data_IF_540621099050
#
_entry.id   IF_540621099050
#
_cell.length_a   1.000
_cell.length_b   1.000
_cell.length_c   1.000
_cell.angle_alpha   90.00
_cell.angle_beta   90.00
_cell.angle_gamma   90.00
#
_symmetry.space_group_name_H-M   'P 1'
#
loop_
_entity.id
_entity.type
_entity.pdbx_description
1 polymer ?
#
# COMPACT_ATOMS: atom_id res chain seq x y z
N UNK A 1 -55.44 -33.06 -4.22
CA UNK A 1 -54.43 -33.39 -3.37
C UNK A 1 -52.50 -33.99 -3.84
N UNK A 2 -53.07 -34.55 -5.01
CA UNK A 2 -51.76 -34.64 -5.87
C UNK A 2 -50.70 -33.48 -6.39
N UNK A 3 -51.30 -32.57 -6.85
CA UNK A 3 -50.73 -31.41 -7.45
C UNK A 3 -49.90 -30.45 -6.95
N UNK A 4 -50.05 -30.43 -5.57
CA UNK A 4 -49.17 -29.37 -4.69
C UNK A 4 -47.71 -30.11 -4.36
N UNK A 5 -47.39 -31.49 -4.18
CA UNK A 5 -46.57 -31.83 -3.93
C UNK A 5 -45.17 -32.27 -5.32
N UNK A 6 -45.50 -32.16 -6.48
CA UNK A 6 -44.92 -31.99 -7.72
C UNK A 6 -44.25 -30.92 -7.94
N UNK A 7 -45.04 -29.50 -7.25
CA UNK A 7 -43.94 -28.16 -7.46
C UNK A 7 -43.14 -28.31 -6.56
N UNK A 8 -43.07 -28.97 -5.22
CA UNK A 8 -41.79 -28.55 -4.19
C UNK A 8 -40.95 -28.81 -4.61
N UNK A 9 -40.96 -30.64 -4.97
CA UNK A 9 -39.77 -31.26 -5.99
C UNK A 9 -38.97 -30.56 -7.23
N UNK A 10 -39.70 -29.76 -8.06
CA UNK A 10 -38.97 -29.05 -8.93
C UNK A 10 -38.43 -27.65 -8.43
N UNK A 11 -38.77 -27.15 -6.90
CA UNK A 11 -37.94 -26.02 -6.85
C UNK A 11 -36.85 -26.07 -6.09
N UNK A 12 -36.57 -27.60 -5.29
CA UNK A 12 -35.29 -28.11 -4.99
C UNK A 12 -34.18 -28.26 -5.78
N UNK A 13 -34.60 -28.78 -7.15
CA UNK A 13 -33.27 -29.17 -8.03
C UNK A 13 -32.81 -27.97 -8.47
N UNK A 14 -33.45 -26.84 -8.62
CA UNK A 14 -33.06 -25.45 -8.75
C UNK A 14 -32.21 -24.54 -7.93
N UNK A 15 -31.97 -25.31 -6.73
CA UNK A 15 -30.57 -24.94 -5.90
C UNK A 15 -29.59 -25.65 -5.76
N UNK A 16 -29.49 -26.39 -7.24
CA UNK A 16 -28.46 -27.16 -7.46
C UNK A 16 -26.69 -26.46 -7.02
N UNK A 17 -26.07 -26.94 -5.76
CA UNK A 17 -24.95 -26.70 -5.47
C UNK A 17 -24.15 -26.29 -6.38
N UNK A 18 -23.97 -24.63 -6.05
CA UNK A 18 -22.64 -23.97 -6.42
C UNK A 18 -21.69 -24.29 -5.34
N UNK A 19 -21.27 -25.77 -5.33
CA UNK A 19 -19.99 -25.88 -4.71
C UNK A 19 -18.73 -24.87 -5.51
N UNK A 20 -18.67 -23.89 -4.90
CA UNK A 20 -17.73 -22.91 -5.33
C UNK A 20 -16.20 -24.06 -5.11
N UNK A 21 -15.81 -24.87 -6.24
CA UNK A 21 -14.60 -25.52 -6.34
C UNK A 21 -13.74 -24.42 -5.89
N UNK A 22 -13.23 -25.12 -4.72
CA UNK A 22 -11.29 -24.56 -4.45
C UNK A 22 -10.52 -24.80 -5.88
N UNK A 23 -10.00 -23.67 -6.47
CA UNK A 23 -9.28 -23.79 -7.33
C UNK A 23 -8.47 -24.18 -6.86
N UNK A 24 -7.63 -25.31 -7.20
CA UNK A 24 -6.43 -26.06 -6.83
C UNK A 24 -5.64 -24.95 -7.29
N UNK A 25 -4.42 -24.99 -6.34
CA UNK A 25 -3.02 -23.65 -6.21
C UNK A 25 -2.90 -24.18 -7.73
N UNK A 26 -2.18 -23.29 -8.49
CA UNK A 26 -1.12 -23.53 -9.75
C UNK A 26 0.04 -24.48 -9.55
N UNK A 27 0.37 -25.13 -10.37
CA UNK A 27 1.39 -26.46 -10.45
C UNK A 27 2.69 -25.07 -10.28
N UNK A 28 3.63 -25.22 -9.02
CA UNK A 28 4.59 -24.16 -9.34
C UNK A 28 6.06 -24.93 -9.73
N UNK A 29 7.12 -24.60 -10.33
CA UNK A 29 7.82 -25.18 -10.94
C UNK A 29 9.56 -24.61 -10.30
N UNK A 30 9.91 -25.06 -9.56
CA UNK A 30 11.15 -23.71 -9.39
C UNK A 30 12.66 -24.72 -9.66
N UNK A 31 13.10 -23.91 -10.60
CA UNK A 31 14.24 -24.65 -11.32
C UNK A 31 15.40 -23.60 -10.48
N UNK A 32 16.27 -24.74 -10.02
CA UNK A 32 17.46 -24.24 -9.45
C UNK A 32 18.76 -24.39 -9.92
N UNK A 33 19.24 -23.38 -10.17
CA UNK A 33 20.72 -23.14 -11.00
C UNK A 33 21.63 -23.09 -10.33
N UNK A 34 22.49 -24.22 -10.01
CA UNK A 34 23.19 -24.17 -9.09
C UNK A 34 24.65 -24.26 -9.01
N UNK A 35 25.99 -22.95 -8.49
CA UNK A 35 27.06 -22.80 -8.99
C UNK A 35 27.71 -24.00 -8.56
N UNK A 36 28.88 -24.53 -9.47
CA UNK A 36 30.02 -25.57 -9.15
C UNK A 36 30.89 -24.61 -9.91
N UNK A 37 31.40 -23.85 -10.14
CA UNK A 37 32.31 -23.26 -10.93
C UNK A 37 33.50 -23.40 -9.72
N UNK A 38 34.87 -23.14 -10.12
CA UNK A 38 35.86 -23.12 -9.51
C UNK A 38 35.89 -22.52 -7.69
N UNK A 39 35.48 -21.32 -7.99
CA UNK A 39 35.82 -20.36 -6.79
C UNK A 39 34.88 -21.09 -5.72
N UNK A 40 33.53 -21.89 -6.01
CA UNK A 40 32.78 -22.80 -4.69
C UNK A 40 33.65 -23.64 -4.11
N UNK A 41 35.13 -23.70 -4.05
CA UNK A 41 36.00 -24.02 -3.45
C UNK A 41 36.46 -23.38 -2.55
N UNK A 42 36.33 -22.16 -2.66
CA UNK A 42 37.05 -21.15 -1.78
C UNK A 42 36.46 -21.57 -0.10
N UNK A 43 37.44 -20.92 1.40
CA UNK A 43 36.91 -21.11 2.42
C UNK A 43 35.74 -20.37 2.54
N UNK A 44 35.08 -20.35 3.64
CA UNK A 44 33.92 -19.53 3.99
C UNK A 44 33.31 -19.89 5.53
N UNK A 45 33.90 -19.34 6.68
CA UNK A 45 33.52 -19.20 7.99
C UNK A 45 33.44 -21.21 8.23
N UNK A 46 34.54 -21.53 8.45
CA UNK A 46 34.73 -22.52 8.46
C UNK A 46 34.81 -24.12 7.80
N UNK A 47 33.97 -23.52 6.42
CA UNK A 47 33.53 -24.88 5.93
C UNK A 47 34.04 -24.31 4.41
N UNK A 48 34.15 -24.64 3.37
CA UNK A 48 34.16 -24.49 1.60
C UNK A 48 32.31 -24.07 1.17
N UNK A 49 32.45 -23.06 0.24
CA UNK A 49 31.11 -22.68 0.22
C UNK A 49 30.31 -23.53 -0.37
N UNK A 50 31.19 -24.65 -1.30
CA UNK A 50 30.02 -25.13 -1.64
C UNK A 50 29.70 -26.03 -0.85
N UNK A 51 30.41 -26.87 0.45
CA UNK A 51 29.93 -27.53 1.45
C UNK A 51 28.80 -26.65 1.91
N UNK A 52 28.68 -25.97 2.17
CA UNK A 52 27.26 -24.94 2.55
C UNK A 52 26.20 -24.80 2.08
N UNK A 53 27.06 -24.33 0.99
CA UNK A 53 25.33 -24.70 0.17
C UNK A 53 24.75 -26.26 -0.31
N UNK A 54 25.70 -26.72 -0.16
CA UNK A 54 25.22 -28.33 -0.39
C UNK A 54 24.13 -28.66 0.92
N UNK A 55 24.89 -28.37 2.51
CA UNK A 55 23.90 -28.29 3.48
C UNK A 55 22.75 -27.28 3.25
N UNK A 56 22.46 -26.27 3.01
CA UNK A 56 21.14 -25.63 3.26
C UNK A 56 20.54 -26.19 1.98
N UNK A 57 20.84 -26.43 0.71
CA UNK A 57 20.12 -27.13 -0.51
C UNK A 57 19.59 -28.17 0.10
N UNK A 58 20.17 -29.36 0.81
CA UNK A 58 19.67 -30.45 1.12
C UNK A 58 18.66 -30.48 2.26
N UNK A 59 18.50 -29.68 3.17
CA UNK A 59 17.88 -29.33 3.69
C UNK A 59 16.53 -28.37 3.07
N UNK A 60 16.54 -27.59 2.41
CA UNK A 60 15.64 -27.17 1.07
C UNK A 60 14.41 -28.25 0.46
N UNK A 61 15.56 -29.42 -0.03
CA UNK A 61 15.08 -30.42 -0.74
C UNK A 61 13.89 -31.21 0.18
N UNK A 62 14.48 -31.40 1.47
CA UNK A 62 13.76 -32.05 2.32
C UNK A 62 12.58 -30.79 3.12
N UNK A 63 12.61 -29.58 3.38
CA UNK A 63 11.31 -29.12 2.98
C UNK A 63 10.12 -29.12 2.34
N UNK A 64 10.94 -28.76 0.83
CA UNK A 64 10.40 -29.17 -0.41
C UNK A 64 9.13 -30.08 -0.28
N UNK A 65 9.58 -31.76 -0.44
CA UNK A 65 9.41 -32.85 -0.13
C UNK A 65 8.28 -32.88 0.19
N UNK A 66 7.41 -32.00 1.11
CA UNK A 66 6.26 -32.07 2.14
C UNK A 66 5.34 -30.86 1.30
N UNK A 67 5.43 -30.30 0.59
CA UNK A 67 5.14 -29.23 -0.32
C UNK A 67 4.37 -29.98 -1.39
N UNK A 68 2.81 -29.66 -1.65
CA UNK A 68 1.56 -30.54 -2.63
C UNK A 68 1.91 -29.13 -4.00
N UNK A 69 1.51 -30.03 -5.05
CA UNK A 69 1.62 -28.92 -6.55
C UNK A 69 3.26 -28.36 -6.76
N UNK A 70 4.36 -28.77 -6.02
CA UNK A 70 5.94 -28.36 -6.41
C UNK A 70 6.36 -29.18 -6.95
N UNK A 71 6.88 -29.17 -8.64
CA UNK A 71 7.98 -29.57 -9.41
C UNK A 71 9.12 -28.95 -9.11
N UNK A 72 10.37 -29.76 -8.93
CA UNK A 72 11.77 -29.54 -8.81
C UNK A 72 12.63 -29.96 -9.77
N UNK A 73 13.54 -29.18 -10.20
CA UNK A 73 14.45 -29.29 -11.38
C UNK A 73 15.90 -28.55 -10.76
N UNK A 74 16.88 -29.26 -11.82
CA UNK A 74 18.41 -28.86 -11.33
C UNK A 74 18.85 -28.84 -12.39
N UNK A 75 19.68 -27.55 -12.47
CA UNK A 75 20.83 -26.91 -13.17
C UNK A 75 22.23 -26.74 -13.23
N UNK A 76 22.83 -27.72 -13.65
CA UNK A 76 24.20 -27.07 -12.40
C UNK A 76 25.19 -26.63 -13.61
N UNK A 77 25.75 -25.62 -13.56
CA UNK A 77 26.78 -25.17 -14.43
C UNK A 77 28.50 -25.21 -13.67
N UNK A 78 29.76 -25.30 -14.44
CA UNK A 78 30.89 -25.25 -13.56
C UNK A 78 31.47 -26.49 -13.46
N UNK A 79 30.78 -27.85 -13.92
CA UNK A 79 31.22 -29.07 -12.95
C UNK A 79 31.59 -30.21 -14.21
N UNK A 80 31.93 -29.83 -15.32
CA UNK A 80 31.62 -30.92 -16.42
C UNK A 80 33.45 -30.59 -16.61
N UNK A 81 34.04 -29.12 -16.96
CA UNK A 81 34.87 -28.85 -17.73
C UNK A 81 35.72 -27.98 -16.77
N UNK A 82 37.17 -28.68 -16.16
CA UNK A 82 37.97 -27.29 -15.32
C UNK A 82 38.52 -26.35 -16.13
N UNK A 83 38.58 -25.55 -15.38
CA UNK A 83 39.46 -24.46 -15.45
C UNK A 83 40.67 -24.00 -15.54
N UNK A 84 41.05 -24.12 -16.69
CA UNK A 84 42.92 -23.90 -17.20
C UNK A 84 43.22 -22.69 -17.42
N UNK A 85 44.42 -22.25 -17.43
CA UNK A 85 44.99 -20.97 -18.02
C UNK A 85 44.75 -20.70 -19.48
N UNK A 86 44.56 -19.62 -19.16
CA UNK A 86 43.83 -19.38 -20.86
C UNK A 86 42.39 -20.29 -21.78
N UNK A 87 41.92 -21.16 -20.81
CA UNK A 87 41.22 -22.07 -21.51
C UNK A 87 39.64 -22.11 -20.62
N UNK A 88 38.66 -21.53 -20.81
CA UNK A 88 37.16 -21.53 -20.56
C UNK A 88 35.93 -22.37 -21.11
N UNK A 89 34.98 -23.13 -20.43
CA UNK A 89 34.07 -23.54 -21.19
C UNK A 89 32.84 -22.84 -21.04
N UNK A 90 32.54 -21.88 -21.59
CA UNK A 90 31.39 -21.30 -21.37
C UNK A 90 30.09 -22.02 -21.67
N UNK A 91 29.86 -23.02 -22.25
CA UNK A 91 28.83 -24.08 -22.37
C UNK A 91 28.89 -25.09 -21.28
N UNK A 92 29.49 -24.96 -20.16
CA UNK A 92 29.72 -25.85 -18.88
C UNK A 92 28.60 -25.34 -18.14
N UNK A 93 27.64 -26.15 -18.55
CA UNK A 93 25.36 -26.16 -17.93
C UNK A 93 25.21 -27.05 -18.47
N UNK A 94 24.04 -28.07 -17.41
CA UNK A 94 23.52 -28.93 -17.66
C UNK A 94 22.26 -28.84 -16.88
N UNK A 95 21.02 -29.46 -17.48
CA UNK A 95 19.99 -29.92 -16.59
C UNK A 95 20.08 -31.10 -16.45
N UNK A 96 20.85 -31.34 -14.82
CA UNK A 96 21.22 -32.93 -14.22
C UNK A 96 19.94 -33.58 -13.98
N UNK A 97 18.76 -32.62 -13.17
CA UNK A 97 17.57 -33.46 -13.39
C UNK A 97 16.67 -32.24 -13.80
N UNK A 98 15.53 -33.08 -14.66
CA UNK A 98 14.50 -32.53 -14.74
C UNK A 98 13.23 -32.70 -14.10
N UNK A 99 12.34 -31.52 -14.35
CA UNK A 99 11.17 -31.34 -13.96
C UNK A 99 10.88 -33.00 -13.68
N UNK A 100 10.21 -33.44 -12.69
CA UNK A 100 9.23 -34.47 -12.11
C UNK A 100 8.67 -34.30 -10.61
N UNK A 101 7.71 -35.17 -10.44
CA UNK A 101 7.84 -35.68 -8.78
C UNK A 101 8.44 -36.34 -8.15
N UNK A 102 8.43 -36.47 -6.77
CA UNK A 102 9.06 -37.01 -5.90
C UNK A 102 10.95 -36.89 -6.29
N UNK A 103 11.64 -36.33 -7.21
CA UNK A 103 12.70 -36.34 -7.92
C UNK A 103 13.99 -35.59 -6.83
N UNK A 104 13.39 -35.31 -5.32
CA UNK A 104 14.46 -34.43 -4.22
C UNK A 104 15.21 -34.91 -3.77
N UNK A 105 15.13 -36.32 -3.97
CA UNK A 105 16.37 -37.47 -3.45
C UNK A 105 17.87 -37.57 -4.44
N UNK A 106 17.20 -37.28 -6.04
CA UNK A 106 18.11 -37.16 -7.09
C UNK A 106 18.53 -35.49 -6.88
N UNK A 107 18.29 -34.76 -6.75
CA UNK A 107 18.99 -32.99 -6.80
C UNK A 107 19.59 -33.99 -5.65
N UNK A 108 19.30 -34.26 -4.23
CA UNK A 108 19.94 -34.26 -2.80
C UNK A 108 21.49 -34.66 -3.68
N UNK A 109 21.40 -36.00 -3.67
CA UNK A 109 22.53 -36.89 -4.81
C UNK A 109 23.51 -36.30 -5.86
N UNK A 110 22.59 -35.41 -6.55
CA UNK A 110 23.74 -34.37 -7.68
C UNK A 110 24.18 -33.18 -6.83
N UNK A 111 23.81 -32.63 -5.68
CA UNK A 111 24.12 -31.44 -5.08
C UNK A 111 25.50 -32.34 -4.24
N UNK A 112 25.60 -33.66 -3.77
CA UNK A 112 26.53 -33.65 -3.02
C UNK A 112 27.63 -34.39 -3.63
N UNK A 113 27.17 -35.17 -4.41
CA UNK A 113 28.50 -35.79 -5.72
C UNK A 113 29.10 -34.51 -6.59
N UNK A 114 28.29 -33.32 -6.92
CA UNK A 114 29.20 -32.69 -8.12
C UNK A 114 30.66 -32.45 -7.18
N UNK A 115 31.40 -31.94 -8.39
CA UNK A 115 32.62 -31.01 -7.93
C UNK A 115 33.06 -29.67 -8.44
N UNK A 116 33.01 -28.88 -7.68
CA UNK A 116 33.33 -27.22 -8.11
C UNK A 116 34.42 -27.57 -8.92
N UNK A 117 34.35 -26.85 -10.45
CA UNK A 117 36.01 -27.03 -11.22
C UNK A 117 36.21 -26.32 -12.61
N UNK A 118 34.80 -26.29 -12.38
CA UNK A 118 34.55 -24.86 -13.96
C UNK A 118 34.62 -23.70 -13.85
N UNK A 119 34.08 -22.37 -14.99
CA UNK A 119 33.79 -21.70 -14.90
C UNK A 119 32.25 -20.89 -14.80
N UNK A 120 32.08 -19.71 -14.72
CA UNK A 120 30.82 -19.48 -14.75
C UNK A 120 29.93 -18.72 -15.15
N UNK A 121 28.97 -19.59 -16.35
CA UNK A 121 28.38 -18.77 -17.24
C UNK A 121 26.88 -19.13 -17.13
N UNK A 122 26.67 -17.45 -16.39
CA UNK A 122 25.26 -17.31 -15.94
C UNK A 122 24.36 -17.60 -16.89
N UNK A 123 24.71 -16.73 -17.75
CA UNK A 123 24.08 -15.92 -19.05
C UNK A 123 23.57 -17.27 -19.95
N UNK A 124 24.35 -17.92 -20.20
CA UNK A 124 24.47 -19.14 -21.00
C UNK A 124 23.44 -20.10 -19.97
N UNK A 125 23.46 -20.31 -18.62
CA UNK A 125 22.90 -21.35 -17.74
C UNK A 125 21.61 -20.81 -18.00
N UNK A 126 21.22 -19.30 -17.79
CA UNK A 126 19.86 -18.44 -18.20
C UNK A 126 19.20 -18.79 -18.79
N UNK A 127 19.98 -18.82 -20.14
CA UNK A 127 19.24 -19.06 -21.81
C UNK A 127 18.95 -20.47 -21.70
N UNK A 128 19.32 -21.57 -21.32
CA UNK A 128 19.53 -22.98 -21.20
C UNK A 128 18.11 -23.20 -20.38
N UNK A 129 18.17 -22.27 -19.10
CA UNK A 129 16.67 -22.19 -18.17
C UNK A 129 15.72 -22.62 -18.64
N UNK A 130 15.52 -21.49 -19.90
CA UNK A 130 14.15 -20.91 -20.00
C UNK A 130 13.48 -21.97 -20.94
N UNK A 131 14.41 -22.69 -21.74
CA UNK A 131 13.85 -24.23 -22.34
C UNK A 131 13.59 -25.78 -21.76
N UNK A 132 14.07 -25.25 -20.20
CA UNK A 132 13.96 -26.42 -19.32
C UNK A 132 12.47 -26.75 -19.05
N UNK A 133 12.18 -25.51 -18.52
CA UNK A 133 10.70 -25.78 -18.18
C UNK A 133 9.92 -26.52 -19.50
N UNK A 134 8.80 -27.12 -18.96
CA UNK A 134 7.69 -27.84 -19.95
C UNK A 134 6.54 -26.87 -20.11
N UNK A 135 6.11 -27.17 -21.54
CA UNK A 135 4.80 -26.26 -21.91
C UNK A 135 3.74 -26.29 -20.27
N UNK A 136 3.25 -25.32 -20.22
CA UNK A 136 2.04 -25.25 -19.59
C UNK A 136 1.44 -23.85 -19.37
N UNK A 137 -0.10 -23.82 -19.47
CA UNK A 137 -0.92 -22.39 -19.71
C UNK A 137 -1.14 -21.82 -18.29
N UNK A 138 -0.98 -22.58 -17.55
CA UNK A 138 -1.35 -22.30 -15.94
C UNK A 138 -0.45 -22.80 -14.84
N UNK A 139 1.16 -22.62 -15.24
CA UNK A 139 2.22 -23.23 -14.17
C UNK A 139 2.82 -21.58 -13.72
N UNK A 140 3.14 -21.75 -12.66
CA UNK A 140 4.50 -20.39 -12.21
C UNK A 140 5.61 -21.36 -12.11
N UNK A 141 6.13 -20.59 -13.09
CA UNK A 141 7.51 -21.00 -13.65
C UNK A 141 8.60 -19.94 -12.29
N UNK A 142 9.67 -20.63 -11.87
CA UNK A 142 10.56 -19.50 -10.66
C UNK A 142 11.74 -20.15 -11.06
N UNK A 143 12.86 -19.63 -11.17
CA UNK A 143 14.71 -19.86 -11.39
C UNK A 143 15.00 -19.41 -9.92
N UNK A 144 15.67 -20.52 -9.45
CA UNK A 144 16.45 -19.79 -8.07
C UNK A 144 18.02 -19.91 -8.61
N UNK A 145 18.89 -19.05 -8.43
CA UNK A 145 20.38 -19.33 -9.29
C UNK A 145 20.86 -18.95 -7.54
N UNK A 146 21.66 -19.51 -7.45
CA UNK A 146 22.75 -19.89 -6.00
C UNK A 146 24.31 -20.00 -6.67
N UNK A 147 24.81 -18.95 -6.50
CA UNK A 147 26.06 -18.31 -7.45
C UNK A 147 26.96 -17.45 -5.80
N UNK A 148 28.09 -17.98 -6.07
CA UNK A 148 29.19 -17.11 -5.51
C UNK A 148 29.97 -16.13 -6.42
N UNK A 149 30.10 -16.41 -7.52
CA UNK A 149 30.15 -15.38 -8.82
C UNK A 149 29.34 -14.56 -9.35
N UNK A 150 29.92 -13.62 -10.09
CA UNK A 150 29.71 -13.13 -11.38
C UNK A 150 30.02 -13.82 -12.76
N UNK A 151 28.99 -13.57 -13.81
CA UNK A 151 29.47 -13.46 -14.88
C UNK A 151 30.96 -13.83 -15.32
N UNK A 152 31.34 -14.69 -16.15
CA UNK A 152 33.20 -14.88 -15.79
C UNK A 152 33.38 -15.29 -17.73
N UNK A 153 32.16 -15.57 -19.06
CA UNK A 153 32.57 -15.21 -20.03
C UNK A 153 32.06 -13.65 -20.69
N UNK A 154 31.81 -13.96 -21.89
CA UNK A 154 31.51 -12.68 -22.25
C UNK A 154 30.47 -12.39 -23.23
N UNK A 155 29.12 -12.92 -21.96
CA UNK A 155 27.87 -12.64 -22.04
C UNK A 155 26.69 -11.96 -21.18
N UNK A 156 26.14 -10.86 -21.81
CA UNK A 156 25.09 -10.51 -20.85
C UNK A 156 23.82 -11.08 -19.98
N UNK A 157 24.26 -11.24 -18.87
CA UNK A 157 22.89 -12.29 -17.85
C UNK A 157 21.96 -11.18 -18.22
N UNK A 158 21.71 -9.97 -18.37
CA UNK A 158 20.87 -8.62 -18.31
C UNK A 158 19.93 -8.91 -19.11
N UNK A 159 20.59 -9.05 -20.44
CA UNK A 159 20.18 -9.18 -21.77
C UNK A 159 19.15 -10.61 -21.56
N UNK A 160 19.85 -11.78 -21.63
CA UNK A 160 19.02 -12.56 -21.48
C UNK A 160 18.06 -12.95 -20.57
N UNK A 161 18.33 -12.35 -19.52
CA UNK A 161 16.85 -11.84 -18.25
C UNK A 161 15.64 -11.19 -18.81
N UNK A 162 16.32 -10.20 -19.69
CA UNK A 162 15.36 -9.52 -20.22
C UNK A 162 14.22 -10.37 -21.48
N UNK A 163 15.68 -10.76 -22.30
CA UNK A 163 14.75 -11.78 -23.75
C UNK A 163 13.76 -13.01 -22.92
N UNK A 164 13.79 -13.48 -21.48
CA UNK A 164 13.25 -14.70 -21.61
C UNK A 164 11.78 -13.96 -20.64
N UNK A 165 11.66 -12.59 -19.94
CA UNK A 165 10.58 -12.02 -19.80
C UNK A 165 9.92 -11.08 -20.69
N UNK A 166 10.23 -10.59 -22.59
CA UNK A 166 9.70 -10.96 -23.18
C UNK A 166 8.92 -11.68 -24.70
N UNK A 167 9.63 -12.69 -23.96
CA UNK A 167 9.05 -14.14 -24.54
C UNK A 167 7.30 -14.75 -23.77
N UNK A 168 7.06 -14.20 -22.52
CA UNK A 168 5.97 -13.88 -21.79
C UNK A 168 6.41 -15.65 -21.15
N UNK A 169 7.52 -15.55 -20.50
CA UNK A 169 8.17 -16.83 -19.99
C UNK A 169 7.53 -15.81 -18.14
N UNK A 170 7.10 -15.98 -17.70
CA UNK A 170 6.97 -15.50 -16.33
C UNK A 170 8.41 -16.08 -15.22
N UNK A 171 9.10 -15.96 -15.53
CA UNK A 171 10.58 -16.55 -14.93
C UNK A 171 10.94 -15.63 -13.68
N UNK A 172 10.65 -15.58 -12.53
CA UNK A 172 11.62 -14.47 -11.82
C UNK A 172 12.59 -15.14 -10.63
N UNK A 173 13.63 -14.89 -11.57
CA UNK A 173 14.81 -15.44 -11.28
C UNK A 173 15.38 -14.74 -9.38
N UNK A 174 15.51 -15.73 -8.86
CA UNK A 174 16.47 -15.03 -7.36
C UNK A 174 17.86 -15.33 -7.51
N UNK A 175 18.23 -14.73 -7.31
CA UNK A 175 20.02 -14.73 -7.22
C UNK A 175 20.38 -14.38 -5.47
N UNK A 176 21.18 -15.89 -5.42
CA UNK A 176 21.28 -15.71 -3.86
C UNK A 176 22.81 -15.53 -3.67
N UNK A 177 24.12 -14.65 -3.32
CA UNK A 177 25.00 -14.14 -3.91
C UNK A 177 25.89 -14.97 -2.33
N UNK A 178 26.39 -16.10 -2.46
CA UNK A 178 27.41 -16.13 -1.21
C UNK A 178 28.65 -15.85 -1.07
N UNK A 179 28.67 -14.99 -0.27
CA UNK A 179 30.28 -14.48 0.34
C UNK A 179 30.63 -13.39 -0.74
N UNK A 180 29.80 -12.94 -1.81
CA UNK A 180 30.12 -11.60 -2.54
C UNK A 180 29.79 -10.65 -1.66
N UNK A 181 30.89 -9.53 -2.41
CA UNK A 181 30.46 -8.36 -2.15
C UNK A 181 29.34 -7.35 -2.37
N UNK A 182 29.11 -6.31 -2.47
CA UNK A 182 27.91 -5.80 -2.51
C UNK A 182 28.27 -5.16 -4.33
N UNK A 183 29.43 -4.92 -5.08
CA UNK A 183 29.29 -4.37 -6.07
C UNK A 183 29.24 -5.41 -7.13
N UNK A 184 29.35 -6.59 -6.85
CA UNK A 184 28.76 -7.91 -7.69
C UNK A 184 27.48 -8.38 -7.44
N UNK A 185 27.06 -7.88 -6.20
CA UNK A 185 25.83 -7.75 -6.16
C UNK A 185 24.81 -7.19 -6.70
N UNK A 186 25.32 -5.50 -7.03
CA UNK A 186 25.04 -4.59 -7.52
C UNK A 186 24.59 -5.19 -9.26
N UNK A 187 25.98 -5.62 -9.09
CA UNK A 187 25.74 -6.26 -10.90
C UNK A 187 24.99 -7.49 -11.50
N UNK A 188 24.26 -8.17 -10.42
CA UNK A 188 23.50 -9.03 -10.75
C UNK A 188 21.62 -8.36 -10.55
N UNK A 189 21.63 -7.51 -10.04
CA UNK A 189 20.12 -6.96 -9.93
C UNK A 189 19.18 -6.83 -11.05
N UNK A 190 19.94 -6.68 -11.69
CA UNK A 190 19.00 -6.84 -13.47
C UNK A 190 18.69 -7.95 -13.90
N UNK A 191 19.06 -9.04 -13.29
CA UNK A 191 18.49 -10.46 -13.96
C UNK A 191 17.29 -10.95 -12.85
N UNK A 192 17.21 -10.01 -11.61
CA UNK A 192 16.21 -10.28 -10.61
C UNK A 192 16.40 -9.85 -9.05
N UNK A 193 15.54 -10.73 -8.54
CA UNK A 193 16.02 -10.37 -6.83
C UNK A 193 16.77 -10.76 -6.28
N UNK A 194 17.81 -10.01 -5.74
CA UNK A 194 19.32 -10.27 -5.52
C UNK A 194 19.18 -10.69 -3.63
N UNK A 195 19.59 -11.52 -3.22
CA UNK A 195 20.01 -11.51 -1.95
C UNK A 195 20.96 -11.90 -0.99
N UNK A 196 21.81 -10.80 -0.33
CA UNK A 196 23.47 -11.32 0.36
C UNK A 196 23.00 -12.00 1.16
N UNK A 197 23.30 -13.35 0.90
CA UNK A 197 23.61 -14.66 2.07
C UNK A 197 25.65 -14.36 2.62
N UNK A 198 25.66 -13.13 3.11
CA UNK A 198 27.06 -13.01 3.85
C UNK A 198 27.75 -13.90 4.70
N UNK A 199 26.91 -14.46 5.42
CA UNK A 199 27.05 -16.28 6.74
C UNK A 199 26.06 -17.08 5.90
N UNK A 200 26.65 -17.98 6.76
CA UNK A 200 25.64 -19.30 6.50
C UNK A 200 24.16 -19.48 7.21
N UNK A 201 24.17 -18.66 8.01
CA UNK A 201 22.67 -18.68 8.66
C UNK A 201 21.99 -17.58 7.95
N UNK A 202 22.32 -16.45 7.22
CA UNK A 202 21.52 -15.59 6.47
C UNK A 202 21.38 -16.54 5.38
N UNK A 203 22.25 -17.01 4.52
CA UNK A 203 22.12 -18.18 3.73
C UNK A 203 20.60 -19.23 3.84
N UNK A 204 20.79 -19.78 5.44
CA UNK A 204 19.80 -20.61 5.15
C UNK A 204 18.33 -19.74 5.49
N UNK A 205 18.18 -18.87 5.86
CA UNK A 205 17.10 -17.66 6.10
C UNK A 205 16.69 -17.25 5.05
N UNK A 206 17.64 -16.98 3.74
CA UNK A 206 17.20 -16.11 2.81
C UNK A 206 16.59 -17.60 1.54
N UNK A 207 17.35 -18.32 1.70
CA UNK A 207 16.85 -19.60 0.96
C UNK A 207 15.24 -20.71 1.66
N UNK A 208 14.95 -20.38 2.37
CA UNK A 208 13.62 -20.17 3.37
C UNK A 208 12.49 -19.51 3.00
N UNK A 209 13.23 -17.89 2.78
CA UNK A 209 12.24 -17.11 2.44
C UNK A 209 11.98 -16.87 0.27
N UNK A 210 13.02 -17.18 -0.12
CA UNK A 210 13.57 -17.48 -1.26
C UNK A 210 12.14 -18.36 -1.33
N UNK A 211 12.15 -19.48 -0.98
CA UNK A 211 11.51 -20.53 -1.88
C UNK A 211 9.95 -20.02 -1.11
N UNK A 212 10.17 -19.54 -0.22
CA UNK A 212 8.50 -18.96 0.66
C UNK A 212 7.92 -18.27 -0.73
N UNK A 213 8.68 -17.15 -0.96
CA UNK A 213 8.44 -16.42 -2.47
C UNK A 213 8.09 -17.33 -3.38
N UNK A 214 8.56 -18.16 -3.63
CA UNK A 214 8.66 -19.15 -4.93
C UNK A 214 7.05 -19.45 -4.95
N UNK A 215 6.63 -19.82 -3.99
CA UNK A 215 5.60 -20.96 -3.57
C UNK A 215 4.06 -19.84 -3.03
N UNK A 216 4.66 -18.61 -3.21
CA UNK A 216 3.31 -17.41 -2.79
C UNK A 216 2.96 -17.86 -1.19
N UNK A 217 3.68 -18.33 -0.33
CA UNK A 217 3.29 -19.33 0.58
C UNK A 217 3.16 -18.18 2.52
N UNK A 218 3.73 -17.17 1.60
CA UNK A 218 3.60 -16.11 2.99
C UNK A 218 2.62 -15.29 2.81
N UNK A 219 1.62 -14.74 3.52
CA UNK A 219 0.45 -14.07 3.72
C UNK A 219 -0.03 -12.93 4.60
N UNK A 220 -0.28 -11.75 4.41
CA UNK A 220 -1.05 -10.90 5.43
C UNK A 220 -1.86 -10.68 5.53
N UNK A 221 -2.85 -10.15 6.32
CA UNK A 221 -3.99 -10.11 7.03
C UNK A 221 -3.81 -8.30 8.02
N UNK A 222 -4.96 -7.47 7.26
CA UNK A 222 -4.48 -6.37 7.85
C UNK A 222 -5.41 -6.30 8.88
N UNK A 223 -5.63 -6.15 10.25
CA UNK A 223 -6.89 -5.88 10.58
C UNK A 223 -6.79 -4.71 11.48
N UNK A 224 -7.78 -3.65 10.82
CA UNK A 224 -7.80 -2.46 11.61
C UNK A 224 -8.97 -2.80 12.84
N UNK A 225 -8.38 -2.16 13.94
CA UNK A 225 -9.17 -2.23 14.78
C UNK A 225 -9.88 -0.98 15.24
N UNK A 226 -10.97 -1.35 15.69
CA UNK A 226 -11.91 -0.58 16.84
C UNK A 226 -11.78 -0.15 18.41
N UNK A 227 -12.22 0.53 19.08
CA UNK A 227 -12.07 1.15 20.32
C UNK A 227 -11.78 -0.10 21.33
N UNK A 228 -12.78 -1.34 20.79
CA UNK A 228 -12.96 -2.78 21.85
C UNK A 228 -11.89 -3.85 21.44
N UNK A 229 -10.86 -3.50 20.32
CA UNK A 229 -9.79 -4.40 19.85
C UNK A 229 -10.60 -5.38 18.73
N UNK A 230 -11.40 -5.09 18.09
CA UNK A 230 -12.25 -5.88 17.25
C UNK A 230 -11.70 -5.62 15.77
N UNK A 231 -11.19 -6.26 14.96
CA UNK A 231 -10.98 -5.61 13.33
C UNK A 231 -12.21 -5.83 12.56
N UNK A 232 -12.91 -4.32 13.07
CA UNK A 232 -14.48 -4.08 12.60
C UNK A 232 -13.96 -2.85 11.62
N UNK A 233 -13.24 -2.47 11.59
CA UNK A 233 -12.87 -1.04 10.53
C UNK A 233 -12.33 -1.28 8.97
N UNK A 234 -12.96 -0.72 8.60
CA UNK A 234 -13.03 -0.82 6.73
C UNK A 234 -13.24 0.34 6.17
N UNK A 235 -13.24 0.07 4.53
CA UNK A 235 -13.24 1.10 3.49
C UNK A 235 -12.65 2.18 3.70
N UNK A 236 -10.96 1.98 3.88
CA UNK A 236 -9.49 3.09 4.01
C UNK A 236 -8.98 2.55 3.35
N UNK A 237 -8.22 3.32 2.59
CA UNK A 237 -6.67 3.04 1.74
C UNK A 237 -5.88 3.01 2.99
N UNK A 238 -5.14 1.42 2.21
CA UNK A 238 -3.60 1.70 2.93
C UNK A 238 -2.20 1.44 2.09
N UNK A 239 -0.99 1.58 2.51
CA UNK A 239 -0.28 1.73 2.16
C UNK A 239 1.12 1.21 3.13
N UNK A 240 2.04 -0.34 2.24
CA UNK A 240 2.93 -0.67 2.81
C UNK A 240 4.16 -0.23 2.19
N UNK A 241 4.73 0.65 3.20
CA UNK A 241 5.94 1.05 2.59
C UNK A 241 7.81 0.26 3.38
N UNK A 242 8.66 -0.22 2.46
CA UNK A 242 9.62 -0.44 2.45
C UNK A 242 10.13 0.47 3.83
N UNK A 243 10.67 0.28 5.22
CA UNK A 243 11.00 1.08 6.55
C UNK A 243 11.98 1.90 6.23
N UNK A 244 12.96 1.17 5.84
CA UNK A 244 14.41 1.11 5.36
C UNK A 244 14.65 2.25 4.19
N UNK A 245 14.12 1.78 3.17
CA UNK A 245 14.09 2.80 1.82
C UNK A 245 13.13 4.20 1.57
N UNK A 246 11.84 3.94 2.45
CA UNK A 246 10.88 4.53 2.08
C UNK A 246 10.22 4.42 1.05
N UNK A 247 10.55 3.31 0.22
CA UNK A 247 9.60 3.10 -0.97
C UNK A 247 8.63 2.68 -1.30
N UNK A 248 7.43 2.69 -1.47
CA UNK A 248 6.09 2.37 -1.72
C UNK A 248 6.06 0.46 -1.97
N UNK A 249 5.56 -0.33 -1.29
CA UNK A 249 5.85 -1.51 -2.05
C UNK A 249 4.34 -2.03 -2.36
N UNK A 250 3.12 -1.69 -1.87
CA UNK A 250 2.16 -2.73 -1.79
C UNK A 250 0.70 -0.97 -1.52
N UNK A 251 -0.12 -0.61 -1.80
CA UNK A 251 -1.06 0.15 -2.15
C UNK A 251 -2.23 -0.57 -2.38
N UNK A 252 -3.21 -0.46 -1.37
CA UNK A 252 -5.10 -1.19 -1.32
C UNK A 252 -5.81 -0.92 -0.68
N UNK A 253 -6.83 -0.96 -0.67
CA UNK A 253 -8.19 -0.24 -0.22
C UNK A 253 -8.38 -1.82 0.70
N UNK A 254 -8.45 -1.27 2.20
CA UNK A 254 -9.31 -2.28 2.92
C UNK A 254 -10.73 -2.60 3.19
N UNK A 255 -11.14 -3.66 2.49
CA UNK A 255 -12.67 -3.97 2.75
C UNK A 255 -12.64 -5.16 3.33
N UNK A 256 -13.63 -5.53 4.37
CA UNK A 256 -14.37 -6.96 5.13
C UNK A 256 -15.03 -7.49 3.78
N UNK A 257 -14.84 -8.90 3.62
CA UNK A 257 -16.05 -9.99 3.11
C UNK A 257 -17.45 -10.21 4.07
N UNK A 258 -18.01 -10.98 3.56
CA UNK A 258 -19.22 -11.02 3.85
C UNK A 258 -19.63 -11.65 5.24
N UNK A 259 -17.86 -12.35 5.69
CA UNK A 259 -17.81 -12.90 7.54
C UNK A 259 -17.17 -11.92 7.91
N UNK A 260 -17.48 -10.98 7.39
CA UNK A 260 -16.40 -9.70 8.64
C UNK A 260 -14.96 -10.20 8.35
N UNK A 261 -14.15 -10.58 7.76
CA UNK A 261 -13.07 -11.04 7.76
C UNK A 261 -12.24 -10.12 6.57
N UNK A 262 -11.04 -9.30 6.95
CA UNK A 262 -10.10 -8.69 5.79
C UNK A 262 -9.81 -9.74 4.93
N UNK A 263 -9.59 -8.85 3.84
CA UNK A 263 -8.66 -9.81 2.37
C UNK A 263 -7.37 -10.29 3.25
N UNK A 264 -6.83 -11.23 2.39
CA UNK A 264 -5.53 -11.81 2.57
C UNK A 264 -4.55 -11.48 1.53
N UNK A 265 -3.85 -10.65 1.86
CA UNK A 265 -2.33 -10.29 0.86
C UNK A 265 -1.14 -11.29 0.76
N UNK A 266 -0.93 -11.58 -1.00
CA UNK A 266 0.48 -12.19 -0.20
C UNK A 266 1.56 -11.33 -0.40
N UNK A 267 2.73 -10.96 0.30
CA UNK A 267 3.30 -10.17 0.79
C UNK A 267 5.04 -10.78 0.61
N UNK A 268 5.91 -9.84 0.32
CA UNK A 268 7.19 -10.17 0.68
C UNK A 268 8.38 -10.18 2.38
N UNK A 269 8.27 -11.48 2.63
CA UNK A 269 8.57 -11.59 4.34
C UNK A 269 9.97 -11.15 4.69
N UNK A 270 10.89 -10.28 3.44
CA UNK A 270 12.17 -10.34 3.54
C UNK A 270 12.13 -8.60 4.10
N UNK A 271 10.97 -8.13 3.82
CA UNK A 271 11.04 -6.39 3.64
C UNK A 271 10.63 -6.23 5.23
N UNK A 272 10.91 -5.15 6.11
CA UNK A 272 10.47 -4.23 7.28
C UNK A 272 9.67 -3.45 6.94
N UNK A 273 8.56 -3.69 7.39
CA UNK A 273 7.35 -2.78 6.43
C UNK A 273 7.25 -1.90 7.70
N UNK A 274 6.63 -0.27 6.93
CA UNK A 274 5.95 0.81 7.40
C UNK A 274 4.45 0.41 7.01
N UNK A 275 3.38 0.63 7.82
CA UNK A 275 2.17 0.31 7.36
C UNK A 275 1.66 2.15 7.50
N UNK A 276 0.74 2.16 6.45
CA UNK A 276 0.06 4.07 6.64
C UNK A 276 -1.17 3.30 6.51
N UNK A 277 -1.93 3.84 7.08
CA UNK A 277 -3.50 3.60 6.91
C UNK A 277 -4.03 5.30 6.47
N UNK A 278 -4.81 5.42 5.20
CA UNK A 278 -5.11 6.56 5.01
C UNK A 278 -6.52 6.97 5.93
N UNK A 279 -6.58 7.00 7.69
CA UNK A 279 -7.69 7.49 7.94
C UNK A 279 -7.84 9.11 8.02
N UNK A 280 -8.41 9.83 8.49
CA UNK A 280 -8.27 11.22 8.94
C UNK A 280 -8.22 11.39 10.26
N UNK A 281 -7.00 11.76 10.75
CA UNK A 281 -5.74 11.97 10.69
C UNK A 281 -5.33 10.20 10.06
N UNK A 282 -4.11 10.34 9.49
CA UNK A 282 -3.62 9.32 9.11
C UNK A 282 -2.82 8.08 10.57
N UNK A 283 -2.93 6.98 10.45
CA UNK A 283 -2.26 5.95 11.17
C UNK A 283 -1.09 5.46 10.90
N UNK A 284 -0.11 5.25 11.62
CA UNK A 284 0.95 4.86 10.99
C UNK A 284 1.21 3.63 12.09
N UNK A 285 2.17 2.80 11.53
CA UNK A 285 2.71 1.70 12.18
C UNK A 285 3.87 0.58 12.00
N UNK A 286 5.35 1.13 12.04
CA UNK A 286 6.39 0.50 12.07
C UNK A 286 6.43 -0.80 12.57
N UNK A 287 8.39 -0.98 11.77
CA UNK A 287 8.74 -2.28 12.47
C UNK A 287 8.02 -3.47 12.17
N UNK A 288 7.14 -3.42 11.42
CA UNK A 288 6.21 -5.01 10.65
C UNK A 288 6.81 -6.14 10.04
N UNK A 289 7.33 -6.87 10.87
CA UNK A 289 8.76 -8.16 10.08
C UNK A 289 7.52 -9.13 9.98
N UNK A 290 7.51 -9.90 9.17
CA UNK A 290 6.95 -11.05 8.65
C UNK A 290 7.70 -12.31 8.87
N UNK A 291 6.84 -13.28 9.24
CA UNK A 291 7.15 -15.06 9.56
C UNK A 291 6.84 -15.35 8.07
N UNK A 292 7.99 -15.90 7.04
CA UNK A 292 8.03 -16.81 6.25
C UNK A 292 7.46 -17.67 6.07
N UNK A 293 6.49 -18.06 5.24
CA UNK A 293 5.84 -19.00 4.99
C UNK A 293 5.02 -19.66 5.81
N UNK A 294 4.04 -18.56 6.78
CA UNK A 294 3.12 -18.01 7.30
C UNK A 294 2.26 -17.01 7.02
N UNK A 295 0.78 -17.50 7.66
CA UNK A 295 0.04 -16.45 7.43
C UNK A 295 0.02 -15.46 8.64
N UNK A 296 0.18 -13.88 8.32
CA UNK A 296 0.70 -13.12 9.59
C UNK A 296 -0.41 -12.22 9.16
N UNK A 297 -0.75 -12.02 11.07
CA UNK A 297 -1.85 -11.20 11.15
C UNK A 297 -0.95 -9.66 11.73
N UNK A 298 -1.25 -8.22 10.85
CA UNK A 298 -0.89 -7.21 11.23
C UNK A 298 -1.72 -6.28 11.81
N UNK A 299 -2.17 -5.91 13.25
CA UNK A 299 -3.49 -5.17 14.01
C UNK A 299 -2.86 -3.52 14.03
N UNK A 300 -3.93 -2.79 13.86
CA UNK A 300 -3.28 -1.19 13.51
C UNK A 300 -4.77 -0.84 14.55
N UNK A 301 -4.72 -0.11 15.50
CA UNK A 301 -5.93 0.67 16.05
C UNK A 301 -6.43 2.07 14.96
N UNK A 302 -7.05 1.82 14.74
CA UNK A 302 -8.05 2.70 13.42
C UNK A 302 -9.35 3.47 14.05
N UNK A 303 -9.84 3.19 15.28
CA UNK A 303 -11.06 3.38 15.26
C UNK A 303 -11.86 4.56 15.04
N UNK A 304 -13.03 4.66 13.92
CA UNK A 304 -13.63 5.59 13.43
C UNK A 304 -15.01 6.30 14.12
N UNK A 305 -15.60 7.40 13.36
CA UNK A 305 -16.82 7.57 13.83
C UNK A 305 -17.14 8.76 12.27
N UNK A 306 -18.07 9.40 12.80
CA UNK A 306 -18.32 10.21 11.12
C UNK A 306 -18.51 12.14 11.97
N UNK A 307 -18.01 12.91 11.37
CA UNK A 307 -18.22 14.42 11.01
C UNK A 307 -19.77 14.05 9.82
N UNK A 308 -20.87 14.89 10.14
CA UNK A 308 -21.39 14.98 9.49
C UNK A 308 -21.86 16.74 9.29
N UNK A 309 -21.99 16.94 8.44
CA UNK A 309 -22.02 18.96 8.27
C UNK A 309 -23.48 19.39 7.55
N UNK A 310 -24.48 20.26 7.99
CA UNK A 310 -25.57 20.56 6.85
C UNK A 310 -25.72 22.19 7.54
N UNK A 311 -26.11 22.79 6.57
CA UNK A 311 -27.02 23.74 6.35
C UNK A 311 -28.36 24.13 6.32
N UNK A 312 -29.08 23.81 7.45
CA UNK A 312 -30.52 23.68 7.51
C UNK A 312 -30.76 22.83 6.51
N UNK A 313 -32.10 22.72 5.80
CA UNK A 313 -32.95 21.97 5.17
C UNK A 313 -31.86 21.92 3.10
N UNK A 314 -31.06 22.43 3.08
CA UNK A 314 -30.21 22.75 1.65
C UNK A 314 -29.31 21.69 1.62
N UNK A 315 -29.74 21.26 0.24
CA UNK A 315 -28.94 19.78 -0.17
C UNK A 315 -27.38 20.39 -0.83
N UNK A 316 -27.14 21.49 -1.45
CA UNK A 316 -26.00 22.51 -1.74
C UNK A 316 -26.09 23.72 -1.10
N UNK A 317 -24.72 24.25 -0.85
CA UNK A 317 -24.40 24.99 0.12
C UNK A 317 -22.84 25.07 -0.55
N UNK A 318 -22.65 26.71 -0.51
CA UNK A 318 -20.76 26.66 -0.75
C UNK A 318 -20.14 27.21 0.14
N UNK A 319 -20.77 26.80 1.44
CA UNK A 319 -20.19 27.19 2.92
C UNK A 319 -19.22 25.88 2.80
N UNK A 320 -18.16 26.02 3.45
CA UNK A 320 -16.86 24.29 3.63
C UNK A 320 -16.26 24.81 5.18
N UNK A 321 -15.89 24.05 5.64
CA UNK A 321 -15.01 24.39 7.57
C UNK A 321 -13.60 23.53 7.33
N UNK A 322 -12.74 24.03 8.02
CA UNK A 322 -11.56 23.56 8.13
C UNK A 322 -11.57 22.86 9.33
N UNK A 323 -11.03 21.48 9.28
CA UNK A 323 -11.33 20.92 10.78
C UNK A 323 -9.96 20.35 10.80
N UNK A 324 -9.51 20.64 12.04
CA UNK A 324 -8.02 20.39 13.17
C UNK A 324 -8.03 19.72 14.42
N UNK A 325 -7.38 19.18 14.60
CA UNK A 325 -7.73 18.25 15.86
C UNK A 325 -7.49 19.10 16.93
N UNK A 326 -7.89 18.35 18.29
CA UNK A 326 -8.06 19.79 19.31
C UNK A 326 -6.66 20.63 19.44
N UNK A 327 -6.39 21.60 19.47
CA UNK A 327 -5.12 22.16 20.22
C UNK A 327 -4.19 22.36 19.12
N UNK A 328 -4.25 22.15 17.97
CA UNK A 328 -3.35 22.09 16.50
C UNK A 328 -3.96 22.94 15.83
N UNK A 329 -3.05 23.95 15.02
CA UNK A 329 -3.01 24.16 13.84
C UNK A 329 -3.03 23.99 12.55
N UNK A 330 -2.41 22.64 12.50
CA UNK A 330 -2.10 21.97 11.12
C UNK A 330 -3.90 21.85 10.39
N UNK A 331 -3.75 21.95 9.06
CA UNK A 331 -5.49 21.66 8.95
C UNK A 331 -5.16 19.71 8.08
N UNK A 332 -6.06 19.42 9.02
CA UNK A 332 -6.44 17.64 8.76
C UNK A 332 -7.73 17.49 7.84
N UNK A 333 -8.28 18.36 7.53
CA UNK A 333 -9.38 17.92 6.16
C UNK A 333 -10.04 19.58 6.06
N UNK A 334 -10.73 19.57 4.99
CA UNK A 334 -11.39 20.59 4.22
C UNK A 334 -12.75 20.15 3.83
N UNK A 335 -13.99 20.17 4.90
CA UNK A 335 -15.52 19.82 4.35
C UNK A 335 -16.33 20.69 3.91
N UNK A 336 -17.22 20.02 2.91
CA UNK A 336 -17.92 20.94 2.21
C UNK A 336 -19.84 20.41 2.86
N UNK A 337 -20.45 21.68 3.05
CA UNK A 337 -21.58 21.30 3.42
C UNK A 337 -23.22 21.75 2.30
N UNK A 338 -23.66 20.18 2.33
CA UNK A 338 -23.69 19.20 3.41
C UNK A 338 -22.68 18.01 2.84
N UNK A 339 -21.76 17.26 3.82
CA UNK A 339 -21.26 16.28 3.41
C UNK A 339 -20.56 15.56 4.85
N UNK A 340 -20.96 14.01 4.52
CA UNK A 340 -20.41 13.33 5.87
C UNK A 340 -19.09 12.39 5.62
N UNK A 341 -17.73 12.67 6.47
CA UNK A 341 -16.75 12.15 6.53
C UNK A 341 -16.27 10.89 7.62
N UNK A 342 -15.64 10.22 7.03
CA UNK A 342 -15.05 9.64 8.28
C UNK A 342 -13.46 10.40 8.81
N UNK A 343 -14.05 10.32 10.54
CA UNK A 343 -12.80 10.48 11.30
C UNK A 343 -11.94 9.49 12.12
N UNK A 344 -10.88 9.21 12.39
CA UNK A 344 -10.52 8.64 13.93
C UNK A 344 -11.39 9.65 14.98
N UNK A 345 -11.63 8.26 15.83
CA UNK A 345 -12.08 8.68 17.39
C UNK A 345 -11.23 9.67 18.16
N UNK A 346 -11.92 10.91 18.41
CA UNK A 346 -10.74 12.07 18.92
C UNK A 346 -11.63 12.93 19.35
N UNK A 347 -11.12 13.88 18.96
CA UNK A 347 -11.82 15.71 19.70
C UNK A 347 -10.91 16.15 18.49
N UNK A 348 -12.04 17.18 17.70
CA UNK A 348 -11.38 18.08 17.21
C UNK A 348 -12.52 19.60 16.62
N UNK A 349 -11.71 20.65 16.14
CA UNK A 349 -11.41 21.91 16.48
C UNK A 349 -12.00 22.14 15.32
N UNK A 350 -13.26 22.75 14.46
CA UNK A 350 -13.58 23.01 13.06
C UNK A 350 -13.74 24.52 13.39
N UNK A 351 -13.49 25.19 11.95
CA UNK A 351 -13.49 26.48 12.00
C UNK A 351 -14.48 26.63 10.63
N UNK A 352 -15.76 26.89 10.79
CA UNK A 352 -16.34 27.01 9.41
C UNK A 352 -16.46 28.93 8.85
N UNK A 353 -16.26 28.55 7.50
CA UNK A 353 -16.13 29.72 6.69
C UNK A 353 -17.64 30.09 6.23
N UNK A 354 -17.92 30.94 7.24
CA UNK A 354 -19.10 32.18 6.77
C UNK A 354 -18.77 33.37 7.23
N UNK A 355 -19.63 34.11 7.12
CA UNK A 355 -19.26 35.49 7.58
C UNK A 355 -20.41 36.04 8.53
N UNK A 356 -20.23 36.37 10.20
CA UNK A 356 -18.50 36.32 10.73
C UNK A 356 -18.19 34.26 10.61
N UNK A 357 -16.89 33.94 10.65
CA UNK A 357 -16.71 32.49 10.53
C UNK A 357 -17.25 32.47 12.31
N UNK A 358 -17.41 30.79 12.06
CA UNK A 358 -18.03 30.38 13.18
C UNK A 358 -16.79 28.88 14.03
N UNK A 359 -16.62 28.93 15.02
CA UNK A 359 -16.03 28.06 15.37
C UNK A 359 -16.36 27.08 16.27
N UNK A 360 -16.07 25.82 16.37
CA UNK A 360 -16.81 24.78 17.26
C UNK A 360 -15.75 24.29 17.54
N UNK A 361 -15.44 24.49 18.95
CA UNK A 361 -14.69 23.34 19.61
C UNK A 361 -14.43 22.34 20.09
N UNK A 362 -13.72 21.38 20.47
CA UNK A 362 -14.03 20.40 21.27
C UNK A 362 -15.23 19.54 20.75
N UNK A 363 -15.48 19.17 19.56
CA UNK A 363 -16.27 18.21 18.57
C UNK A 363 -15.69 16.81 18.97
N UNK A 364 -16.45 16.45 19.67
CA UNK A 364 -16.44 15.05 19.76
C UNK A 364 -16.51 13.77 18.75
N UNK A 365 -15.57 12.81 18.31
CA UNK A 365 -15.81 12.20 17.07
C UNK A 365 -16.30 10.26 18.23
N UNK A 366 -17.19 9.71 18.02
CA UNK A 366 -16.68 8.75 18.91
C UNK A 366 -17.07 7.38 17.54
N UNK A 367 -17.05 6.32 18.18
CA UNK A 367 -16.83 5.27 17.25
C UNK A 367 -18.79 4.61 16.47
N UNK A 368 -18.03 4.89 15.28
CA UNK A 368 -19.06 4.44 14.32
C UNK A 368 -20.64 5.48 14.16
N UNK A 369 -20.23 6.65 15.16
CA UNK A 369 -21.67 7.75 15.26
C UNK A 369 -20.80 8.79 14.06
N UNK A 370 -22.22 9.16 13.76
CA UNK A 370 -22.50 10.36 13.33
C UNK A 370 -22.59 11.72 14.02
N UNK A 371 -21.79 12.29 14.53
CA UNK A 371 -21.29 13.91 15.23
C UNK A 371 -22.06 14.73 13.77
N UNK A 372 -23.13 15.69 14.30
CA UNK A 372 -23.88 16.86 13.14
C UNK A 372 -22.97 18.34 13.68
N UNK A 373 -22.76 18.64 12.37
CA UNK A 373 -22.31 19.79 12.94
C UNK A 373 -23.47 20.72 11.88
N UNK A 374 -24.25 21.87 12.36
CA UNK A 374 -24.97 22.19 11.80
C UNK A 374 -25.14 24.03 12.13
N UNK A 375 -24.71 24.34 11.09
CA UNK A 375 -25.24 26.22 10.42
C UNK A 375 -26.46 26.75 10.41
N UNK A 376 -26.80 27.93 10.84
CA UNK A 376 -28.31 28.13 10.29
C UNK A 376 -28.21 28.54 9.20
N UNK A 377 -28.81 28.87 8.12
CA UNK A 377 -28.96 29.89 6.89
C UNK A 377 -28.68 30.88 7.27
N UNK A 378 -27.45 31.27 6.23
CA UNK A 378 -27.55 32.83 6.25
C UNK A 378 -28.64 33.55 6.07
N UNK A 379 -28.92 34.73 6.03
CA UNK A 379 -29.29 35.99 5.10
C UNK A 379 -28.48 36.91 4.36
N UNK A 380 -29.25 37.45 3.72
CA UNK A 380 -28.72 38.39 2.46
C UNK A 380 -28.94 39.91 2.94
N UNK A 381 -27.62 40.53 3.37
CA UNK A 381 -27.87 41.95 3.01
C UNK A 381 -27.55 42.58 1.74
N UNK A 382 -28.19 43.35 1.26
CA UNK A 382 -28.14 44.16 -0.09
C UNK A 382 -27.95 45.28 0.35
N UNK A 383 -26.46 46.01 0.29
CA UNK A 383 -26.39 47.27 0.75
C UNK A 383 -26.03 48.22 -0.43
N UNK A 384 -27.14 49.03 -0.23
CA UNK A 384 -26.76 50.06 -1.36
C UNK A 384 -26.23 51.55 -0.78
N UNK A 385 -24.95 52.13 -1.35
CA UNK A 385 -23.91 53.51 -1.00
C UNK A 385 -24.81 54.27 -2.15
N UNK A 386 -24.72 55.51 -1.81
CA UNK A 386 -25.11 56.84 -2.77
C UNK A 386 -23.90 57.14 -3.78
N UNK A 387 -22.37 57.12 -3.15
CA UNK A 387 -21.26 57.16 -3.75
C UNK A 387 -20.46 55.78 -3.56
N UNK A 388 -19.74 55.40 -4.10
CA UNK A 388 -18.10 54.94 -3.78
C UNK A 388 -17.58 55.39 -2.65
N UNK A 389 -17.23 54.65 -1.87
CA UNK A 389 -16.54 54.97 -0.39
C UNK A 389 -15.34 53.87 -0.03
N UNK A 390 -15.42 53.71 1.37
CA UNK A 390 -14.85 52.94 2.58
C UNK A 390 -15.50 52.74 3.37
N UNK A 391 -15.82 51.39 3.83
CA UNK A 391 -16.45 50.58 5.04
C UNK A 391 -16.24 49.89 4.84
N UNK A 392 -17.00 49.14 6.41
CA UNK A 392 -16.76 48.22 7.19
C UNK A 392 -17.93 47.86 7.81
N UNK A 393 -18.39 46.32 7.68
CA UNK A 393 -19.13 45.81 8.67
C UNK A 393 -18.17 44.75 9.90
N UNK A 394 -18.93 45.21 10.81
CA UNK A 394 -19.08 44.72 12.36
C UNK A 394 -20.32 43.66 12.86
N UNK A 395 -19.73 42.90 13.39
CA UNK A 395 -20.67 41.70 14.16
C UNK A 395 -20.87 42.23 15.65
N UNK A 396 -21.97 42.64 15.75
CA UNK A 396 -22.53 43.21 17.15
C UNK A 396 -22.57 41.95 18.09
N UNK A 397 -21.44 41.37 19.28
CA UNK A 397 -21.96 40.14 20.17
C UNK A 397 -21.71 40.09 21.43
N UNK A 398 -22.97 40.16 22.25
CA UNK A 398 -22.52 40.35 23.58
C UNK A 398 -21.54 41.43 24.52
N UNK A 399 -22.12 42.83 23.40
CA UNK A 399 -21.83 43.80 23.82
C UNK A 399 -20.05 44.40 22.99
N UNK A 400 -19.38 43.39 22.81
CA UNK A 400 -17.99 43.51 21.90
C UNK A 400 -18.42 43.87 20.21
N UNK A 401 -17.46 44.56 20.00
CA UNK A 401 -18.07 44.66 18.09
C UNK A 401 -16.45 44.06 17.46
N UNK A 402 -17.07 43.01 16.85
CA UNK A 402 -16.45 42.33 15.83
C UNK A 402 -16.09 42.98 14.16
N UNK A 403 -14.66 42.99 13.85
CA UNK A 403 -14.68 43.17 12.76
C UNK A 403 -15.21 42.04 11.77
N UNK A 404 -16.41 42.31 10.73
CA UNK A 404 -16.42 40.70 9.52
C UNK A 404 -15.58 40.97 8.35
N UNK A 405 -16.26 42.45 7.93
CA UNK A 405 -15.25 42.05 6.31
C UNK A 405 -15.53 43.81 5.77
N UNK A 406 -14.56 44.25 4.92
CA UNK A 406 -14.69 45.81 4.13
C UNK A 406 -15.51 45.29 3.23
N UNK A 407 -16.18 46.45 3.07
CA UNK A 407 -16.76 47.20 1.40
C UNK A 407 -15.87 46.78 0.00
N UNK A 408 -16.12 46.52 -0.63
CA UNK A 408 -15.15 46.47 -1.87
C UNK A 408 -15.15 47.98 -2.57
N UNK A 409 -13.69 48.34 -2.63
CA UNK A 409 -13.60 49.44 -2.98
C UNK A 409 -14.21 49.86 -4.63
N UNK A 410 -14.76 51.02 -4.86
CA UNK A 410 -15.49 51.06 -6.15
C UNK A 410 -17.04 50.86 -6.47
N UNK A 411 -17.55 49.80 -5.47
CA UNK A 411 -18.87 49.78 -5.47
C UNK A 411 -19.76 50.49 -5.08
N UNK A 412 -20.53 50.85 -5.64
CA UNK A 412 -22.26 51.13 -4.83
C UNK A 412 -22.61 50.06 -4.33
N UNK A 413 -23.05 48.99 -4.56
CA UNK A 413 -24.14 48.17 -4.27
C UNK A 413 -23.23 46.70 -3.89
N UNK A 414 -23.39 46.13 -2.52
CA UNK A 414 -22.52 45.04 -2.34
C UNK A 414 -23.67 43.93 -1.74
N UNK A 415 -23.30 43.16 -2.25
CA UNK A 415 -24.21 41.93 -1.66
C UNK A 415 -23.35 40.34 -0.62
N UNK A 416 -23.45 40.59 0.67
CA UNK A 416 -23.24 39.81 1.63
C UNK A 416 -24.53 38.44 2.05
N UNK A 417 -23.86 37.29 2.66
CA UNK A 417 -24.62 36.32 2.86
C UNK A 417 -23.97 36.22 4.45
N UNK A 418 -24.54 36.91 5.59
CA UNK A 418 -24.27 36.73 6.94
C UNK A 418 -25.03 35.78 7.52
N UNK A 419 -24.63 35.78 8.56
CA UNK A 419 -24.94 34.57 9.74
C UNK A 419 -25.79 35.32 10.33
N UNK A 420 -27.01 34.67 11.06
CA UNK A 420 -28.23 35.95 11.71
C UNK A 420 -27.91 36.48 12.95
N UNK A 421 -27.80 37.54 13.25
CA UNK A 421 -27.11 38.71 14.21
C UNK A 421 -27.33 39.99 13.86
N UNK A 422 -27.10 40.89 14.84
CA UNK A 422 -26.59 42.02 15.34
C UNK A 422 -25.58 43.01 14.55
N UNK A 423 -25.91 43.84 13.58
CA UNK A 423 -24.55 44.48 12.87
C UNK A 423 -24.51 45.63 12.63
N UNK A 424 -23.23 46.33 12.18
CA UNK A 424 -23.23 47.53 12.03
C UNK A 424 -22.27 47.96 11.02
N UNK A 425 -22.62 48.54 9.97
CA UNK A 425 -21.67 49.00 8.95
C UNK A 425 -21.54 50.88 9.24
N UNK A 426 -20.16 50.68 9.14
CA UNK A 426 -19.33 52.08 8.98
C UNK A 426 -19.53 52.63 7.51
N UNK A 427 -19.03 53.77 7.62
CA UNK A 427 -19.03 53.64 5.91
C UNK A 427 -18.50 55.77 5.81
N UNK A 428 -17.26 56.07 4.84
CA UNK A 428 -17.43 57.04 4.62
C UNK A 428 -17.34 57.36 2.85
N UNK A 429 -17.84 58.02 2.57
CA UNK A 429 -17.85 58.87 1.24
C UNK A 429 -16.32 59.21 0.53
N UNK A 430 -16.00 58.25 -0.55
CA UNK A 430 -14.44 58.61 -0.69
C UNK A 430 -14.46 60.32 -0.84
N UNK A 431 -14.87 61.02 -1.69
CA UNK A 431 -14.96 62.06 -2.28
C UNK A 431 -14.74 63.48 -0.76
N UNK A 432 -14.86 62.58 0.89
CA UNK A 432 -15.03 63.38 1.96
C UNK A 432 -13.72 63.08 2.69
N UNK A 433 -13.03 64.18 3.45
CA UNK A 433 -11.93 64.09 3.61
C UNK A 433 -11.69 64.08 5.86
N UNK A 434 -12.69 64.60 5.77
CA UNK A 434 -13.16 64.70 7.27
C UNK A 434 -13.99 62.83 8.07
N UNK A 435 -13.05 63.11 9.24
CA UNK A 435 -13.88 61.68 9.81
C UNK A 435 -15.63 61.86 10.27
N UNK A 436 -15.93 63.29 10.23
CA UNK A 436 -17.06 63.67 10.94
C UNK A 436 -17.97 63.32 9.92
N UNK A 437 -18.09 62.76 8.59
CA UNK A 437 -18.79 62.23 7.49
C UNK A 437 -18.86 60.77 7.38
N UNK A 438 -18.18 60.33 8.59
CA UNK A 438 -18.17 59.14 8.81
C UNK A 438 -19.95 58.61 9.07
N UNK A 439 -20.57 57.83 8.40
CA UNK A 439 -21.82 57.07 8.80
C UNK A 439 -22.37 55.88 9.10
N UNK A 440 -22.47 55.68 10.29
CA UNK A 440 -22.75 54.13 10.90
C UNK A 440 -24.21 53.96 11.30
N UNK A 441 -24.80 52.78 11.03
CA UNK A 441 -25.85 52.17 10.73
C UNK A 441 -26.15 50.92 11.59
N UNK A 442 -26.76 50.57 12.30
CA UNK A 442 -27.46 48.98 13.23
C UNK A 442 -28.58 48.31 12.45
N UNK A 443 -28.05 47.37 11.94
CA UNK A 443 -29.04 46.10 10.91
C UNK A 443 -29.38 45.19 11.57
N UNK A 444 -30.49 44.28 11.28
CA UNK A 444 -30.88 42.57 12.19
C UNK A 444 -30.35 41.58 10.72
N UNK A 445 -29.58 40.62 10.77
CA UNK A 445 -29.91 39.74 9.69
C UNK A 445 -30.56 38.57 10.29
N UNK A 446 -31.82 38.19 9.41
CA UNK A 446 -32.16 36.71 9.79
C UNK A 446 -31.94 35.41 8.83
N UNK A 447 -31.93 34.74 9.41
CA UNK A 447 -31.97 33.36 8.70
C UNK A 447 -32.78 33.73 7.24
N UNK A 448 -32.36 33.26 6.39
CA UNK A 448 -32.86 33.07 4.54
C UNK A 448 -33.83 34.25 4.26
N UNK A 449 -33.66 35.19 5.08
CA UNK A 449 -34.75 37.12 5.12
C UNK A 449 -33.26 37.91 4.31
N UNK A 450 -33.75 38.73 2.93
CA UNK A 450 -33.06 39.79 2.32
C UNK A 450 -33.88 40.86 3.30
N UNK A 451 -32.18 41.51 3.65
CA UNK A 451 -32.24 42.86 4.14
C UNK A 451 -31.46 43.86 3.61
N UNK A 452 -32.50 45.15 2.98
CA UNK A 452 -32.34 46.39 2.08
C UNK A 452 -31.92 47.14 3.10
N UNK A 453 -30.49 47.71 2.73
CA UNK A 453 -29.92 48.98 3.55
C UNK A 453 -29.64 50.02 2.34
N UNK A 454 -30.07 51.10 2.65
CA UNK A 454 -29.14 52.30 1.76
C UNK A 454 -28.63 53.16 3.04
N UNK A 455 -27.38 53.80 2.75
CA UNK A 455 -26.24 54.26 3.76
C UNK A 455 -26.69 56.24 2.91
#
# INVERSE_FOLDING_TARGET
MKFRVLILILFSALFGNNLASAQEPPLTRILFIFDASNSMNAPWQGASRIEIARQVMSKTMDSLKRIPHVQIALRIYGHQSPLLPGQQDCNDTKLEVPFADNNHDQIKRWINLVQPKGTTPIARSLEKAGADFPACSDCRNVIILVTDGIEACDEDPCAIAKALRSKGITVKPFVIGIGLNMDYLNALDCIGTVYDASTPETFKTIMQVVVSQALNSTTAQINLLDIYKKAKETNVSFSLYDERTGILKYHYIHTLNTKGLPDTLTIDPLTTYKLVVHTVPQVEKKGIKLVPGRHNTIEVDAPQGYIETKVGLLTKSNVRCIVRKKGEMQTLYVMDFPERQKFLVGTYDIEILTLPRIYMNDVKVSQSISTKVEVPMAGTLDLNTPITGYGSIFHLDQGEIKWVCDLKEGNSKHIFNLQPGKYKVVYRNKKTSKTVYTVEKTFTIYSEKTVVLTL
#
